data_IF_953960625423
#
_entry.id   IF_953960625423
#
_cell.length_a   1.000
_cell.length_b   1.000
_cell.length_c   1.000
_cell.angle_alpha   90.00
_cell.angle_beta   90.00
_cell.angle_gamma   90.00
#
_symmetry.space_group_name_H-M   'P 1'
#
loop_
_entity.id
_entity.type
_entity.pdbx_description
1 polymer ?
#
# COMPACT_ATOMS: atom_id res chain seq x y z
N UNK A 1 18.29 -22.25 21.12
CA UNK A 1 18.26 -20.64 21.97
C UNK A 1 17.65 -20.02 20.94
N UNK A 2 16.81 -19.29 20.96
CA UNK A 2 16.31 -17.93 19.87
C UNK A 2 15.99 -16.85 20.65
N UNK A 3 17.07 -15.80 19.73
CA UNK A 3 17.04 -14.42 19.84
C UNK A 3 15.72 -13.63 20.56
N UNK A 4 15.61 -13.38 21.98
CA UNK A 4 14.63 -12.09 22.04
C UNK A 4 14.69 -10.80 21.33
N UNK A 5 14.04 -10.71 20.68
CA UNK A 5 14.28 -9.55 19.27
C UNK A 5 13.45 -8.42 20.51
N UNK A 6 14.53 -7.75 21.40
CA UNK A 6 13.83 -6.51 21.90
C UNK A 6 13.67 -5.23 21.09
N UNK A 7 12.77 -5.54 20.16
CA UNK A 7 11.55 -4.45 19.28
C UNK A 7 10.85 -4.27 20.32
N UNK A 8 11.01 -2.84 20.97
CA UNK A 8 9.93 -2.27 21.79
C UNK A 8 8.61 -2.13 21.02
N UNK A 9 7.69 -2.05 21.95
CA UNK A 9 6.38 -2.23 21.48
C UNK A 9 6.03 -0.93 20.68
N UNK A 10 6.63 -0.80 19.85
CA UNK A 10 6.42 0.67 18.87
C UNK A 10 4.93 0.06 18.06
N UNK A 11 4.39 1.52 17.94
CA UNK A 11 3.11 1.34 17.37
C UNK A 11 3.18 1.72 15.56
N UNK A 12 3.28 1.37 14.34
CA UNK A 12 3.71 1.59 13.47
C UNK A 12 2.17 2.24 12.61
N UNK A 13 2.55 3.38 11.79
CA UNK A 13 1.51 4.10 11.43
C UNK A 13 1.66 4.53 9.89
N UNK A 14 1.01 4.25 8.55
CA UNK A 14 1.06 5.06 7.47
C UNK A 14 0.31 5.54 7.08
N UNK A 15 0.56 6.81 6.97
CA UNK A 15 -0.53 7.99 6.21
C UNK A 15 -0.32 8.16 4.89
N UNK A 16 -1.15 8.27 4.09
CA UNK A 16 -1.36 8.53 2.45
C UNK A 16 -2.15 9.73 2.22
N UNK A 17 -1.68 10.55 1.93
CA UNK A 17 -2.21 11.97 1.52
C UNK A 17 -2.83 11.47 0.20
N UNK A 18 -4.05 12.67 0.38
CA UNK A 18 -4.92 12.73 -1.27
C UNK A 18 -4.15 13.52 -2.09
N UNK A 19 -4.34 13.33 -3.40
CA UNK A 19 -3.76 13.98 -4.49
C UNK A 19 -4.19 13.96 -6.09
N UNK A 20 -5.54 13.44 -6.23
CA UNK A 20 -6.36 13.06 -7.24
C UNK A 20 -5.13 11.86 -8.03
N UNK A 21 -5.18 11.83 -9.60
CA UNK A 21 -3.94 11.34 -10.26
C UNK A 21 -2.43 11.12 -9.89
N UNK A 22 -2.39 12.38 -8.68
CA UNK A 22 -0.78 12.50 -8.08
C UNK A 22 -0.95 11.36 -7.28
N UNK A 23 -1.78 10.29 -6.78
CA UNK A 23 -1.49 9.32 -6.00
C UNK A 23 -0.91 7.93 -6.41
N UNK A 24 -0.50 8.04 -7.92
CA UNK A 24 0.68 7.69 -8.63
C UNK A 24 2.22 7.95 -7.70
N UNK A 25 2.15 8.95 -7.36
CA UNK A 25 3.74 9.35 -6.32
C UNK A 25 3.80 8.13 -5.32
N UNK A 26 2.83 8.00 -4.21
CA UNK A 26 2.86 7.54 -2.87
C UNK A 26 2.58 6.02 -3.44
N UNK A 27 2.41 5.64 -4.65
CA UNK A 27 2.41 4.37 -5.33
C UNK A 27 3.39 3.69 -5.57
N UNK A 28 4.17 4.69 -6.01
CA UNK A 28 5.53 4.12 -6.27
C UNK A 28 6.65 4.50 -5.04
N UNK A 29 6.20 5.35 -4.42
CA UNK A 29 7.11 4.93 -2.87
C UNK A 29 6.72 3.31 -2.20
N UNK A 30 5.38 3.25 -2.37
CA UNK A 30 5.11 2.33 -0.77
C UNK A 30 5.21 0.58 -2.22
N UNK A 31 5.30 0.55 -3.64
CA UNK A 31 5.86 -0.47 -4.60
C UNK A 31 7.23 -0.82 -4.31
N UNK A 32 8.11 0.30 -3.68
CA UNK A 32 9.69 0.60 -3.87
C UNK A 32 9.92 -0.36 -1.96
N UNK A 33 8.91 0.22 -1.50
CA UNK A 33 8.94 0.00 0.13
C UNK A 33 8.68 -1.68 -0.24
N UNK A 34 7.90 -2.05 -0.31
CA UNK A 34 7.18 -3.59 -0.27
C UNK A 34 7.86 -4.03 -1.19
N UNK A 35 8.25 -4.10 -1.79
CA UNK A 35 9.62 -4.82 -2.62
C UNK A 35 11.57 -5.32 -1.47
N UNK A 36 11.21 -3.55 -1.15
CA UNK A 36 12.22 -3.69 0.13
C UNK A 36 12.24 -4.83 1.73
N UNK A 37 10.89 -4.46 1.94
CA UNK A 37 10.32 -6.11 2.62
C UNK A 37 10.09 -7.22 2.07
N UNK A 38 9.63 -7.53 0.75
CA UNK A 38 10.06 -9.15 0.26
C UNK A 38 11.32 -9.41 0.11
N UNK A 39 12.47 -8.29 -0.46
CA UNK A 39 13.29 -9.03 0.11
C UNK A 39 14.16 -9.21 1.15
N UNK A 40 13.62 -8.91 2.60
CA UNK A 40 14.21 -9.18 3.93
C UNK A 40 13.14 -10.56 4.20
N UNK A 41 11.77 -10.31 4.20
CA UNK A 41 11.30 -11.45 4.96
C UNK A 41 10.11 -12.37 3.84
N UNK A 42 10.54 -12.12 2.42
CA UNK A 42 9.81 -13.02 1.67
C UNK A 42 8.98 -12.71 0.54
N UNK A 43 8.62 -13.26 -0.35
CA UNK A 43 7.76 -12.67 -1.19
C UNK A 43 6.53 -12.29 -1.28
N UNK A 44 6.10 -13.14 -0.47
CA UNK A 44 4.26 -12.56 0.06
C UNK A 44 4.04 -11.78 1.61
N UNK A 45 5.81 -11.15 1.64
CA UNK A 45 5.29 -9.75 3.05
C UNK A 45 4.10 -8.88 1.96
N UNK A 46 3.25 -8.10 2.43
CA UNK A 46 3.07 -6.98 2.48
C UNK A 46 2.93 -5.65 3.55
N UNK A 47 2.50 -4.43 2.74
CA UNK A 47 2.77 -3.36 3.63
C UNK A 47 1.50 -3.61 4.64
N UNK A 48 0.49 -4.33 5.16
CA UNK A 48 -0.61 -4.29 6.04
C UNK A 48 0.58 -5.19 6.86
N UNK A 49 1.46 -6.12 6.77
CA UNK A 49 2.28 -6.90 7.98
C UNK A 49 2.80 -5.72 8.60
N UNK A 50 2.99 -5.41 7.92
CA UNK A 50 3.95 -4.20 8.95
C UNK A 50 3.46 -2.69 9.83
N UNK A 51 2.68 -2.22 9.30
CA UNK A 51 1.61 -1.48 10.00
C UNK A 51 0.54 -1.92 10.49
N UNK A 52 0.34 -1.30 12.01
CA UNK A 52 -0.66 -1.27 12.89
C UNK A 52 -2.05 -0.58 12.38
N UNK A 53 -1.33 0.64 11.94
CA UNK A 53 -2.64 1.95 10.95
C UNK A 53 -2.07 2.50 10.26
N UNK A 54 -2.95 1.69 9.00
CA UNK A 54 -2.61 2.40 7.79
C UNK A 54 -4.13 3.76 7.82
N UNK A 55 -4.01 4.49 7.47
CA UNK A 55 -4.73 5.97 6.79
C UNK A 55 -4.31 6.79 5.57
N UNK A 56 -5.47 7.15 4.93
CA UNK A 56 -5.56 7.69 3.51
C UNK A 56 -6.98 8.97 3.71
N UNK A 57 -6.61 9.57 2.87
CA UNK A 57 -7.48 11.03 2.62
C UNK A 57 -7.82 10.72 1.23
N UNK A 58 -8.81 10.92 0.03
CA UNK A 58 -9.10 11.05 -1.16
C UNK A 58 -8.50 10.27 -1.69
N UNK A 59 -7.64 9.93 -2.78
CA UNK A 59 -6.89 9.22 -3.56
C UNK A 59 -5.83 8.62 -2.29
N UNK A 60 -5.89 8.79 -1.32
CA UNK A 60 -4.77 8.09 -0.53
C UNK A 60 -5.95 7.27 0.71
N UNK A 61 -7.02 7.17 0.36
CA UNK A 61 -8.05 6.43 0.76
C UNK A 61 -8.01 5.29 0.06
N UNK A 62 -7.93 5.62 -1.37
CA UNK A 62 -8.10 4.05 -2.20
C UNK A 62 -7.11 3.36 -2.12
N UNK A 63 -5.86 3.78 -2.35
CA UNK A 63 -4.86 2.87 -1.77
C UNK A 63 -4.51 2.93 -0.70
N UNK A 64 -5.02 3.45 0.86
CA UNK A 64 -5.50 2.24 1.73
C UNK A 64 -6.42 0.84 1.72
N UNK A 65 -7.35 1.66 1.18
CA UNK A 65 -8.17 0.61 0.54
C UNK A 65 -7.75 -0.67 -0.01
N UNK A 66 -6.94 -0.78 -1.14
CA UNK A 66 -6.20 -1.79 -1.75
C UNK A 66 -5.64 -2.33 -1.04
N UNK A 67 -4.47 -1.87 -0.41
CA UNK A 67 -3.62 -2.77 0.52
C UNK A 67 -4.11 -3.11 2.00
N UNK A 68 -5.55 -3.14 2.11
CA UNK A 68 -6.18 -3.70 3.84
C UNK A 68 -7.29 -4.53 2.98
N UNK A 69 -7.92 -4.44 2.41
CA UNK A 69 -8.74 -5.04 1.58
C UNK A 69 -8.81 -6.35 1.55
N UNK A 70 -8.98 -7.14 2.46
CA UNK A 70 -8.79 -8.61 2.19
C UNK A 70 -9.39 -9.64 1.09
N UNK A 71 -8.58 -10.99 0.50
CA UNK A 71 -9.36 -11.47 -0.23
C UNK A 71 -9.61 -13.08 0.10
N UNK A 72 -10.42 -13.80 -1.07
CA UNK A 72 -10.26 -15.15 -0.34
C UNK A 72 -9.37 -15.99 0.80
N UNK A 73 -8.41 -15.46 0.99
CA UNK A 73 -7.31 -15.84 1.73
C UNK A 73 -6.70 -14.56 2.85
N UNK A 74 -7.88 -13.74 2.95
CA UNK A 74 -7.24 -13.18 4.33
C UNK A 74 -6.09 -12.42 4.23
N UNK A 75 -5.74 -12.36 2.71
CA UNK A 75 -4.61 -11.08 2.52
C UNK A 75 -4.92 -9.50 2.17
N UNK A 76 -4.28 -8.84 1.54
CA UNK A 76 -4.26 -7.73 0.76
C UNK A 76 -4.90 -7.99 -0.60
N UNK A 77 -6.01 -7.55 -1.21
CA UNK A 77 -6.46 -8.02 -2.07
C UNK A 77 -5.38 -7.67 -3.77
N UNK A 78 -4.68 -6.13 -3.22
CA UNK A 78 -3.44 -5.70 -3.81
C UNK A 78 -1.95 -5.75 -3.02
N UNK A 79 -1.08 -5.87 -4.26
CA UNK A 79 0.42 -5.72 -3.77
C UNK A 79 0.57 -3.99 -3.96
N UNK A 80 1.39 -3.51 -3.35
CA UNK A 80 1.74 -2.28 -3.80
C UNK A 80 2.55 -1.84 -5.34
N UNK A 81 2.81 -2.81 -5.83
CA UNK A 81 3.21 -2.81 -7.45
C UNK A 81 2.41 -2.68 -8.28
N UNK A 82 0.88 -2.72 -7.68
CA UNK A 82 -0.33 -2.89 -8.61
C UNK A 82 -0.98 -1.91 -8.39
N UNK A 83 -0.54 -0.45 -7.17
CA UNK A 83 -1.14 0.90 -7.42
C UNK A 83 -0.76 1.50 -8.91
N UNK A 84 0.04 1.81 -9.39
CA UNK A 84 0.61 2.46 -10.49
C UNK A 84 -0.18 2.12 -11.67
N UNK A 85 -0.31 0.45 -12.29
CA UNK A 85 -0.98 0.02 -12.82
C UNK A 85 -2.55 0.59 -12.78
N UNK A 86 -3.39 0.26 -11.53
CA UNK A 86 -4.46 0.43 -11.45
C UNK A 86 -4.79 2.35 -11.60
N UNK A 87 -3.98 3.10 -11.50
CA UNK A 87 -4.04 4.31 -11.98
C UNK A 87 -4.00 4.38 -13.37
N UNK A 88 -2.65 4.06 -14.13
CA UNK A 88 -2.81 4.19 -15.18
C UNK A 88 -4.30 3.42 -15.96
N UNK A 89 -4.74 2.28 -15.84
CA UNK A 89 -5.59 2.04 -16.14
C UNK A 89 -6.90 2.60 -15.93
N UNK A 90 -7.73 3.20 -14.91
CA UNK A 90 -8.67 3.77 -14.53
C UNK A 90 -8.62 5.11 -14.48
N UNK A 91 -7.46 5.94 -14.77
CA UNK A 91 -7.63 7.58 -14.61
C UNK A 91 -8.30 8.18 -15.69
N UNK A 92 -7.92 7.90 -16.48
CA UNK A 92 -8.96 8.43 -18.10
C UNK A 92 -10.78 8.11 -17.93
N UNK A 93 -10.92 7.27 -17.10
CA UNK A 93 -12.11 6.67 -16.67
C UNK A 93 -12.69 7.38 -15.35
N UNK A 94 -11.76 7.84 -14.52
CA UNK A 94 -12.22 8.56 -13.69
C UNK A 94 -11.91 10.08 -13.47
N UNK A 95 -11.16 10.50 -14.20
CA UNK A 95 -10.76 11.62 -14.61
C UNK A 95 -10.73 12.09 -16.14
N UNK A 96 -12.30 11.69 -16.95
CA UNK A 96 -12.47 12.23 -18.26
C UNK A 96 -11.96 13.78 -18.42
N UNK A 97 -11.41 13.49 -19.65
CA UNK A 97 -11.07 15.30 -20.52
C UNK A 97 -12.82 15.65 -20.53
N UNK A 98 -13.20 17.01 -20.87
CA UNK A 98 -13.58 17.37 -20.78
C UNK A 98 -13.71 17.25 -22.46
N UNK A 99 -14.75 17.03 -23.35
CA UNK A 99 -14.48 17.22 -25.18
C UNK A 99 -15.09 18.47 -25.49
#
# INVERSE_FOLDING_TARGET
MSKSSSRGNFITILSIDGGGVRGIIPGVMLAYLESQLQELDGEDARIADYFDVIAGTSTGGLVTTMLTAPDANNRPLYSAKDIVPFYLEHCPKIFPQPT
#
